data_IF_630645957752
#
_entry.id   IF_630645957752
#
_cell.length_a   1.000
_cell.length_b   1.000
_cell.length_c   1.000
_cell.angle_alpha   90.00
_cell.angle_beta   90.00
_cell.angle_gamma   90.00
#
_symmetry.space_group_name_H-M   'P 1'
#
loop_
_entity.id
_entity.type
_entity.pdbx_description
1 polymer ?
#
# COMPACT_ATOMS: atom_id res chain seq x y z
N UNK A 1 0.23 -11.07 -2.62
CA UNK A 1 -1.49 -10.78 -2.64
C UNK A 1 -2.33 -10.76 -3.52
N UNK A 2 -3.93 -10.68 -3.39
CA UNK A 2 -4.43 -10.91 -4.24
C UNK A 2 -4.72 -10.03 -5.62
N UNK A 3 -4.16 -10.03 -5.77
CA UNK A 3 -3.38 -9.08 -7.03
C UNK A 3 -5.13 -8.96 -8.17
N UNK A 4 -5.49 -9.97 -9.23
CA UNK A 4 -6.78 -9.90 -9.57
C UNK A 4 -7.61 -8.80 -9.37
N UNK A 5 -7.78 -9.19 -7.55
CA UNK A 5 -8.93 -8.73 -7.39
C UNK A 5 -8.64 -7.20 -7.08
N UNK A 6 -7.06 -6.69 -6.41
CA UNK A 6 -6.83 -5.79 -6.03
C UNK A 6 -6.52 -4.60 -8.02
N UNK A 7 -6.51 -5.26 -9.06
CA UNK A 7 -6.66 -4.65 -9.91
C UNK A 7 -8.07 -4.30 -10.77
N UNK A 8 -8.78 -5.20 -10.15
CA UNK A 8 -10.25 -4.33 -10.70
C UNK A 8 -10.86 -3.43 -9.65
N UNK A 9 -10.48 -4.14 -8.14
CA UNK A 9 -10.64 -2.70 -7.16
C UNK A 9 -9.95 -1.36 -7.88
N UNK A 10 -8.83 -1.26 -8.42
CA UNK A 10 -8.11 0.00 -8.79
C UNK A 10 -9.06 0.72 -10.06
N UNK A 11 -9.54 -0.79 -11.09
CA UNK A 11 -10.10 -0.03 -12.24
C UNK A 11 -11.39 0.40 -11.77
N UNK A 12 -11.77 0.05 -10.85
CA UNK A 12 -13.56 0.54 -10.20
C UNK A 12 -13.51 1.75 -9.67
N UNK A 13 -11.72 2.51 -9.54
CA UNK A 13 -11.84 3.92 -8.95
C UNK A 13 -11.96 4.73 -9.58
N UNK A 14 -12.82 5.62 -10.06
CA UNK A 14 -13.78 6.87 -10.48
C UNK A 14 -12.15 7.81 -10.64
N UNK A 15 -11.65 8.25 -9.16
CA UNK A 15 -10.17 8.66 -9.32
C UNK A 15 -9.13 8.42 -10.10
N UNK A 16 -9.27 7.17 -10.40
CA UNK A 16 -8.19 7.71 -11.47
C UNK A 16 -8.15 7.58 -13.28
N UNK A 17 -7.98 8.90 -13.50
CA UNK A 17 -8.24 9.35 -14.87
C UNK A 17 -7.61 7.83 -15.60
N UNK A 18 -6.24 7.48 -15.76
CA UNK A 18 -5.76 7.07 -16.35
C UNK A 18 -5.59 5.56 -16.30
N UNK A 19 -6.66 5.19 -16.32
CA UNK A 19 -7.17 3.43 -15.75
C UNK A 19 -5.99 2.46 -15.92
N UNK A 20 -5.61 2.29 -17.05
CA UNK A 20 -4.55 0.85 -17.19
C UNK A 20 -3.46 1.63 -16.44
N UNK A 21 -2.50 2.43 -17.56
CA UNK A 21 -1.38 2.70 -16.49
C UNK A 21 -1.14 2.66 -15.13
N UNK A 22 -1.92 3.91 -14.58
CA UNK A 22 -1.93 4.32 -12.98
C UNK A 22 -2.07 2.39 -12.49
N UNK A 23 -3.39 1.69 -12.93
CA UNK A 23 -3.55 0.63 -12.54
C UNK A 23 -2.18 -0.15 -12.46
N UNK A 24 -1.57 -0.23 -13.80
CA UNK A 24 -0.35 -1.24 -13.87
C UNK A 24 0.68 -0.68 -12.73
N UNK A 25 0.80 0.61 -12.66
CA UNK A 25 1.91 1.22 -11.70
C UNK A 25 1.86 0.87 -10.12
N UNK A 26 0.31 1.14 -10.08
CA UNK A 26 0.27 0.58 -8.55
C UNK A 26 0.36 -0.99 -8.22
N UNK A 27 -0.28 -1.87 -9.11
CA UNK A 27 -0.33 -3.11 -8.82
C UNK A 27 1.50 -3.49 -9.10
N UNK A 28 2.12 -2.73 -9.87
CA UNK A 28 3.84 -2.95 -10.14
C UNK A 28 4.48 -2.57 -8.72
N UNK A 29 4.09 -1.16 -8.01
CA UNK A 29 4.88 -1.33 -6.65
C UNK A 29 4.42 -1.79 -5.89
N UNK A 30 3.24 -2.76 -5.87
CA UNK A 30 2.71 -3.57 -4.33
C UNK A 30 3.62 -4.40 -4.81
N UNK A 31 3.59 -5.47 -5.50
CA UNK A 31 4.65 -5.90 -6.03
C UNK A 31 5.88 -5.72 -5.47
N UNK A 32 6.51 -4.87 -5.81
CA UNK A 32 7.96 -4.73 -5.29
C UNK A 32 8.15 -4.52 -3.84
N UNK A 33 6.79 -4.29 -3.21
CA UNK A 33 6.89 -4.44 -1.46
C UNK A 33 7.11 -5.91 -1.04
N UNK A 34 6.18 -6.67 -2.37
CA UNK A 34 6.11 -8.50 -1.92
C UNK A 34 7.89 -8.63 -1.79
N UNK A 35 8.01 -8.11 -3.01
CA UNK A 35 9.90 -9.22 -3.26
C UNK A 35 11.13 -8.37 -2.30
N UNK A 36 10.45 -6.65 -1.91
CA UNK A 36 11.45 -6.31 -1.05
C UNK A 36 11.36 -6.89 0.10
N UNK A 37 10.35 -7.28 1.08
CA UNK A 37 10.20 -7.86 2.33
C UNK A 37 9.65 -9.42 2.07
N UNK A 38 9.90 -10.33 1.28
CA UNK A 38 9.90 -11.62 0.54
C UNK A 38 8.67 -12.17 2.19
N UNK A 39 7.74 -11.21 1.37
CA UNK A 39 6.27 -11.48 2.25
C UNK A 39 5.27 -10.65 1.70
N UNK A 40 4.13 -11.76 1.79
CA UNK A 40 2.84 -11.08 1.13
C UNK A 40 1.96 -9.60 1.73
N UNK A 41 1.46 -8.58 0.64
CA UNK A 41 0.77 -7.81 1.25
C UNK A 41 -0.48 -8.11 2.28
N UNK A 42 -0.75 -8.99 1.82
CA UNK A 42 -2.18 -9.60 2.72
C UNK A 42 -1.63 -9.88 4.14
N UNK A 43 -0.31 -10.52 4.22
CA UNK A 43 0.13 -10.54 5.88
C UNK A 43 0.52 -9.35 6.45
N UNK A 44 1.30 -8.45 5.48
CA UNK A 44 1.56 -6.99 6.44
C UNK A 44 0.67 -6.83 6.78
N UNK A 45 -0.68 -6.22 5.84
CA UNK A 45 -1.71 -5.36 6.06
C UNK A 45 -2.98 -6.21 7.21
N UNK A 46 -2.81 -7.28 7.52
CA UNK A 46 -3.63 -8.02 8.66
C UNK A 46 -3.40 -7.44 10.12
N UNK A 47 -2.17 -6.47 10.39
CA UNK A 47 -2.05 -5.93 11.14
C UNK A 47 -1.65 -4.72 11.24
N UNK A 48 -2.03 -4.03 12.06
CA UNK A 48 -1.63 -2.50 11.90
C UNK A 48 -0.37 -1.74 12.27
N UNK A 49 0.23 -2.86 13.17
CA UNK A 49 1.46 -2.56 13.41
C UNK A 49 2.70 -3.21 12.41
N UNK A 50 2.43 -4.15 11.72
CA UNK A 50 2.79 -4.37 10.80
C UNK A 50 3.24 -3.99 9.62
N UNK A 51 1.47 -3.03 9.30
CA UNK A 51 1.34 -2.22 8.37
C UNK A 51 2.07 -0.58 8.30
N UNK A 52 2.13 -0.18 10.15
CA UNK A 52 2.89 0.55 10.28
C UNK A 52 4.46 0.73 10.03
N UNK A 53 5.06 -0.55 10.29
CA UNK A 53 6.57 -0.82 10.67
C UNK A 53 7.07 -0.62 9.33
N UNK A 54 6.34 -1.55 8.06
CA UNK A 54 6.55 -1.83 6.77
C UNK A 54 6.28 -0.38 6.03
N UNK A 55 5.60 0.80 6.67
CA UNK A 55 5.44 2.20 5.95
C UNK A 55 6.86 2.65 6.09
N UNK A 56 7.38 2.83 7.18
CA UNK A 56 8.63 3.10 7.50
C UNK A 56 9.91 2.78 7.02
N UNK A 57 10.03 1.40 7.18
CA UNK A 57 10.74 0.57 5.75
C UNK A 57 10.86 0.92 4.70
N UNK A 58 9.76 1.17 3.98
CA UNK A 58 9.79 1.31 2.89
C UNK A 58 10.34 2.80 2.33
N UNK A 59 9.86 4.06 3.47
CA UNK A 59 10.43 5.12 3.17
C UNK A 59 11.90 5.02 3.72
N UNK A 60 12.56 4.26 4.00
CA UNK A 60 13.78 4.33 4.50
C UNK A 60 15.00 3.60 3.56
N UNK A 61 14.57 2.05 3.43
CA UNK A 61 15.26 1.27 2.69
C UNK A 61 14.55 1.83 1.03
N UNK A 62 13.57 1.28 0.71
CA UNK A 62 12.68 1.61 -1.02
C UNK A 62 13.17 3.13 -1.41
N UNK A 63 14.10 4.15 -0.64
CA UNK A 63 14.07 5.49 -0.77
C UNK A 63 12.41 6.12 -1.16
N UNK A 64 11.81 6.21 -0.73
CA UNK A 64 10.33 6.65 -1.29
C UNK A 64 9.84 7.84 -0.79
N UNK A 65 10.50 8.35 -1.34
CA UNK A 65 10.81 9.97 -0.51
C UNK A 65 9.44 10.27 -1.25
N UNK A 66 8.58 10.00 -2.55
CA UNK A 66 7.74 11.13 -3.00
C UNK A 66 6.40 10.28 -2.76
N UNK A 67 6.62 8.97 -1.77
CA UNK A 67 5.67 8.25 -1.08
C UNK A 67 4.60 7.18 -2.31
N UNK A 68 5.69 7.46 -2.94
CA UNK A 68 4.49 6.42 -4.36
C UNK A 68 4.69 4.92 -4.03
N UNK A 69 5.45 4.57 -3.39
CA UNK A 69 5.56 2.72 -2.90
C UNK A 69 4.66 2.64 -1.82
N UNK A 70 4.43 3.95 -0.60
CA UNK A 70 3.69 3.69 0.75
C UNK A 70 2.33 3.94 0.37
N UNK A 71 1.92 4.73 -0.77
CA UNK A 71 0.75 4.98 -1.05
C UNK A 71 0.05 3.45 -2.38
N UNK A 72 0.77 2.87 -2.77
CA UNK A 72 0.30 1.65 -3.21
C UNK A 72 -0.18 0.64 -1.97
N UNK A 73 1.09 0.62 -1.23
CA UNK A 73 0.56 0.11 0.25
C UNK A 73 -0.33 0.17 1.01
N UNK A 74 -0.85 1.55 1.18
CA UNK A 74 -1.59 2.02 1.78
C UNK A 74 -3.34 1.79 1.27
N UNK A 75 -3.39 1.75 -0.54
CA UNK A 75 -4.23 1.45 -1.37
C UNK A 75 -4.54 -0.05 -1.43
N UNK A 76 -3.69 -0.72 -0.79
CA UNK A 76 -3.92 -1.97 -0.81
C UNK A 76 -4.58 -2.23 0.62
N UNK A 77 -4.03 -1.71 2.01
CA UNK A 77 -4.89 -1.97 3.18
C UNK A 77 -6.08 -1.61 3.05
N UNK A 78 -6.51 -0.69 2.07
CA UNK A 78 -7.78 -0.38 2.19
C UNK A 78 -8.25 -1.34 1.69
N UNK A 79 -8.32 -1.57 0.40
CA UNK A 79 -8.27 -2.79 -0.60
C UNK A 79 -9.08 -4.05 0.70
N UNK A 80 -7.86 -4.47 1.40
CA UNK A 80 -8.09 -5.72 2.17
C UNK A 80 -9.21 -5.30 3.47
N UNK A 81 -9.12 -3.77 4.09
CA UNK A 81 -9.76 -3.96 5.41
C UNK A 81 -10.44 -3.20 5.43
N UNK A 82 -11.08 -2.65 4.12
CA UNK A 82 -12.36 -1.56 4.01
C UNK A 82 -12.12 -0.29 5.10
N UNK A 83 -11.08 0.29 5.25
CA UNK A 83 -10.03 0.82 6.33
C UNK A 83 -9.11 1.94 5.71
N UNK A 84 -9.43 3.56 5.67
CA UNK A 84 -7.76 4.11 5.20
C UNK A 84 -6.63 4.14 6.12
N UNK A 85 -5.66 3.50 6.40
CA UNK A 85 -4.73 3.60 7.18
C UNK A 85 -4.13 5.31 7.25
N UNK A 86 -4.37 5.67 8.06
CA UNK A 86 -3.41 6.76 8.69
C UNK A 86 -2.17 7.35 7.77
N UNK A 87 -1.98 9.01 7.76
CA UNK A 87 -0.26 9.14 7.58
C UNK A 87 0.89 8.60 8.52
N UNK A 88 1.94 8.75 8.48
CA UNK A 88 3.27 8.14 9.37
C UNK A 88 3.11 8.91 10.59
N UNK A 89 2.35 10.33 10.16
CA UNK A 89 2.84 11.76 11.16
C UNK A 89 1.36 10.87 12.35
N UNK A 90 0.35 11.22 11.66
CA UNK A 90 -1.23 10.86 12.35
C UNK A 90 -1.22 9.07 12.76
N UNK A 91 -0.49 8.72 12.24
CA UNK A 91 -0.33 7.12 13.46
C UNK A 91 0.09 7.30 14.63
N UNK A 92 1.28 7.88 14.82
CA UNK A 92 2.19 7.85 15.77
C UNK A 92 1.38 9.36 17.00
N UNK A 93 0.86 10.10 16.28
CA UNK A 93 -0.53 11.15 16.82
C UNK A 93 -1.33 10.25 18.04
N UNK A 94 -2.14 9.00 17.70
CA UNK A 94 -3.26 7.68 18.17
C UNK A 94 -2.26 6.93 18.99
N UNK A 95 -1.10 6.60 19.04
CA UNK A 95 -0.32 5.74 19.92
C UNK A 95 -0.06 6.82 21.68
N UNK A 96 0.24 7.91 21.37
CA UNK A 96 0.33 8.74 22.33
C UNK A 96 -0.87 9.32 23.63
#
# INVERSE_FOLDING_TARGET
>A
MREREFENYLLEDENIVSKVKAVRSRVNKARMIERHFDTSLDYIVSDDKRMYESLLKIKTEMNDVNGNISNALRKYYHFANNKIFPTLGAYIDNLE
#
